data_IF_644941428299
#
_entry.id   IF_644941428299
#
_cell.length_a   1.000
_cell.length_b   1.000
_cell.length_c   1.000
_cell.angle_alpha   90.00
_cell.angle_beta   90.00
_cell.angle_gamma   90.00
#
_symmetry.space_group_name_H-M   'P 1'
#
loop_
_entity.id
_entity.type
_entity.pdbx_description
1 polymer ?
#
# COMPACT_ATOMS: atom_id res chain seq x y z
N UNK A 1 -23.14 -12.78 -9.62
CA UNK A 1 -22.12 -11.30 -9.40
C UNK A 1 -20.48 -11.84 -9.51
N UNK A 2 -19.47 -11.10 -10.22
CA UNK A 2 -17.88 -11.75 -10.02
C UNK A 2 -17.62 -11.03 -8.50
N UNK A 3 -16.91 -12.11 -7.80
CA UNK A 3 -16.57 -11.27 -6.71
C UNK A 3 -15.31 -10.56 -7.07
N UNK A 4 -15.71 -9.08 -6.62
CA UNK A 4 -14.52 -8.08 -6.31
C UNK A 4 -13.36 -8.41 -6.08
N UNK A 5 -11.91 -8.32 -6.51
CA UNK A 5 -10.67 -8.35 -6.02
C UNK A 5 -9.37 -7.13 -5.38
N UNK A 6 -9.17 -6.95 -4.53
CA UNK A 6 -8.39 -6.15 -3.97
C UNK A 6 -6.51 -6.44 -4.24
N UNK A 7 -6.29 -5.42 -4.92
CA UNK A 7 -5.18 -5.85 -5.63
C UNK A 7 -3.98 -5.03 -4.10
N UNK A 8 -3.03 -5.97 -3.20
CA UNK A 8 -2.15 -5.20 -2.84
C UNK A 8 -0.85 -5.15 -3.50
N UNK A 9 -0.08 -3.84 -3.62
CA UNK A 9 1.16 -3.73 -4.26
C UNK A 9 2.50 -3.86 -2.55
N UNK A 10 3.14 -4.50 -2.67
CA UNK A 10 3.85 -5.03 -1.50
C UNK A 10 5.53 -5.02 -1.98
N UNK A 11 6.41 -3.66 -1.39
CA UNK A 11 7.55 -3.38 -1.61
C UNK A 11 7.95 -2.24 -1.29
N UNK A 12 9.46 -2.11 -1.16
CA UNK A 12 10.28 -0.90 -1.10
C UNK A 12 10.17 0.22 -2.27
N UNK A 13 10.41 1.78 -1.88
CA UNK A 13 10.57 2.69 -2.61
C UNK A 13 11.22 2.55 -3.96
N UNK A 14 10.88 2.52 -5.32
CA UNK A 14 11.59 1.96 -6.44
C UNK A 14 11.95 0.58 -7.01
N UNK A 15 10.88 -0.20 -6.50
CA UNK A 15 10.87 -1.42 -7.05
C UNK A 15 9.67 -1.72 -7.72
N UNK A 16 8.98 -0.79 -8.83
CA UNK A 16 8.18 -0.68 -9.47
C UNK A 16 6.86 -1.13 -9.18
N UNK A 17 6.37 -1.10 -8.33
CA UNK A 17 5.10 -1.32 -7.52
C UNK A 17 3.80 -0.09 -8.40
N UNK A 18 4.53 1.22 -9.12
CA UNK A 18 3.37 1.74 -9.72
C UNK A 18 3.13 1.67 -10.87
N UNK A 19 4.34 0.71 -11.69
CA UNK A 19 4.29 0.59 -13.38
C UNK A 19 2.88 -0.71 -12.93
N UNK A 20 3.67 -1.71 -12.22
CA UNK A 20 2.20 -2.66 -12.23
C UNK A 20 1.39 -2.39 -11.69
N UNK A 21 1.03 -1.78 -10.85
CA UNK A 21 -0.66 -0.94 -10.35
C UNK A 21 -1.22 -0.72 -11.41
N UNK A 22 -0.63 0.29 -12.24
CA UNK A 22 -1.26 0.85 -13.53
C UNK A 22 -1.50 -0.45 -14.31
N UNK A 23 -0.62 -1.56 -14.74
CA UNK A 23 -1.00 -2.49 -15.34
C UNK A 23 -2.18 -3.47 -15.01
N UNK A 24 -2.43 -3.51 -13.69
CA UNK A 24 -3.60 -4.08 -13.24
C UNK A 24 -4.92 -3.28 -13.22
N UNK A 25 -4.81 -1.76 -13.06
CA UNK A 25 -5.55 -1.04 -13.44
C UNK A 25 -6.56 -1.13 -14.64
N UNK A 26 -5.74 -1.46 -15.93
CA UNK A 26 -6.20 -1.71 -17.17
C UNK A 26 -6.69 -3.15 -17.48
N UNK A 27 -6.09 -4.09 -17.04
CA UNK A 27 -6.02 -5.63 -17.34
C UNK A 27 -7.64 -6.05 -16.52
N UNK A 28 -7.49 -5.43 -15.36
CA UNK A 28 -8.47 -5.73 -14.10
C UNK A 28 -9.98 -5.30 -14.29
N UNK A 29 -9.80 -3.36 -14.56
CA UNK A 29 -10.75 -2.47 -14.68
C UNK A 29 -10.72 -2.16 -13.21
N UNK A 30 -9.58 -2.01 -12.23
CA UNK A 30 -10.01 -2.11 -10.79
C UNK A 30 -9.32 -0.39 -10.71
N UNK A 31 -9.83 0.17 -9.87
CA UNK A 31 -10.14 1.69 -9.11
C UNK A 31 -8.32 1.41 -8.38
N UNK A 32 -7.63 2.10 -8.93
CA UNK A 32 -6.24 2.63 -8.53
C UNK A 32 -5.86 3.52 -7.25
N UNK A 33 -5.38 3.52 -6.45
CA UNK A 33 -5.62 4.62 -5.29
C UNK A 33 -4.02 4.57 -5.07
N UNK A 34 -3.42 5.64 -5.36
CA UNK A 34 -1.72 5.98 -4.76
C UNK A 34 -1.69 6.94 -3.82
N UNK A 35 -1.55 6.89 -2.84
CA UNK A 35 -1.32 7.93 -1.54
C UNK A 35 -0.18 8.80 -2.26
N UNK A 36 0.69 8.57 -2.80
CA UNK A 36 2.05 9.50 -3.11
C UNK A 36 1.29 11.08 -4.11
N UNK A 37 0.09 10.06 -4.91
CA UNK A 37 -0.89 11.14 -5.62
C UNK A 37 -1.13 11.99 -5.21
N UNK A 38 -2.34 11.73 -4.59
CA UNK A 38 -3.00 12.36 -3.53
C UNK A 38 -2.16 13.78 -2.52
N UNK A 39 -0.79 12.66 -2.19
CA UNK A 39 0.11 13.73 -1.13
C UNK A 39 0.66 14.98 -1.82
N UNK A 40 1.07 14.71 -3.09
CA UNK A 40 1.66 15.63 -3.88
C UNK A 40 0.70 16.43 -4.23
N UNK A 41 -0.41 16.34 -4.82
CA UNK A 41 -1.83 17.14 -5.44
C UNK A 41 -1.83 18.01 -3.50
N UNK A 42 -1.98 17.29 -3.13
CA UNK A 42 -2.57 18.29 -2.02
C UNK A 42 -1.27 19.13 -1.22
N UNK A 43 -0.66 18.65 -0.74
CA UNK A 43 1.07 19.19 -0.30
C UNK A 43 2.08 19.39 -0.60
N UNK A 44 2.46 19.41 -2.17
CA UNK A 44 3.28 19.95 -2.99
C UNK A 44 4.08 19.06 -2.63
N UNK A 45 5.59 19.98 -2.31
CA UNK A 45 6.92 19.48 -2.02
C UNK A 45 6.89 19.03 -0.49
N UNK A 46 6.19 19.26 0.43
CA UNK A 46 6.07 19.28 1.67
C UNK A 46 5.10 17.44 1.52
N UNK A 47 5.84 16.61 2.52
CA UNK A 47 5.40 15.59 2.70
C UNK A 47 5.15 14.89 4.37
N UNK A 48 3.94 16.12 4.81
CA UNK A 48 4.11 15.82 6.38
C UNK A 48 3.09 13.96 6.67
N UNK A 49 4.09 13.93 7.97
CA UNK A 49 3.50 12.12 7.92
C UNK A 49 2.37 12.20 8.77
N UNK A 50 1.52 12.59 9.28
CA UNK A 50 0.17 12.61 10.00
C UNK A 50 -0.77 12.56 8.91
N UNK A 51 -0.48 13.99 7.93
CA UNK A 51 -1.05 13.86 6.85
C UNK A 51 -1.15 12.81 6.04
N UNK A 52 -0.13 11.70 5.76
CA UNK A 52 0.05 10.89 4.76
C UNK A 52 -0.50 9.33 5.49
N UNK A 53 -0.89 9.37 6.83
CA UNK A 53 -1.20 7.71 7.81
C UNK A 53 -3.32 8.44 7.06
N UNK A 54 -3.48 9.78 7.44
CA UNK A 54 -4.97 9.80 7.37
C UNK A 54 -5.26 9.96 6.00
N UNK A 55 -4.61 10.04 5.13
CA UNK A 55 -4.74 10.30 3.49
C UNK A 55 -4.63 8.64 2.80
N UNK A 56 -4.03 7.76 3.62
CA UNK A 56 -4.05 6.37 3.40
C UNK A 56 -4.99 5.53 4.22
N UNK A 57 -5.82 5.83 5.12
CA UNK A 57 -6.68 5.52 6.02
C UNK A 57 -7.70 5.91 5.16
N UNK A 58 -8.48 7.07 4.31
CA UNK A 58 -9.34 7.59 3.48
C UNK A 58 -9.13 6.60 2.36
N UNK A 59 -7.97 6.70 1.68
CA UNK A 59 -7.99 5.65 0.42
C UNK A 59 -8.42 4.71 0.62
N UNK A 60 -7.87 3.70 1.51
CA UNK A 60 -8.72 2.24 2.09
C UNK A 60 -10.08 2.13 2.35
N UNK A 61 -10.79 3.27 3.33
CA UNK A 61 -12.31 3.42 3.08
C UNK A 61 -13.00 3.73 1.68
N UNK A 62 -12.58 4.47 1.05
CA UNK A 62 -12.61 4.31 -0.42
C UNK A 62 -12.45 2.69 -1.40
N UNK A 63 -11.58 2.25 -0.97
CA UNK A 63 -11.41 1.20 -1.12
C UNK A 63 -12.00 -0.60 -1.00
N UNK A 64 -12.47 -0.24 0.46
CA UNK A 64 -13.55 -1.25 0.72
C UNK A 64 -14.73 -0.63 0.55
N UNK A 65 -15.49 0.51 0.03
CA UNK A 65 -16.80 1.25 -0.44
C UNK A 65 -16.23 0.76 -2.10
N UNK A 66 -16.00 0.42 -2.47
CA UNK A 66 -15.71 0.31 -3.76
C UNK A 66 -16.04 -1.44 -4.36
N UNK A 67 -15.07 -1.93 -3.24
CA UNK A 67 -15.26 -3.78 -3.20
C UNK A 67 -16.87 -3.50 -3.07
N UNK A 68 -17.22 -3.61 -1.97
CA UNK A 68 -18.79 -3.42 -1.63
C UNK A 68 -19.53 -3.22 -2.99
N UNK A 69 -19.12 -2.01 -3.66
CA UNK A 69 -19.90 -1.91 -5.11
C UNK A 69 -19.61 -2.63 -6.45
N UNK A 70 -18.61 -3.32 -6.08
CA UNK A 70 -18.45 -4.70 -6.77
C UNK A 70 -17.09 -4.49 -7.73
N UNK A 71 -16.65 -3.30 -7.62
CA UNK A 71 -15.43 -2.73 -8.36
C UNK A 71 -14.22 -3.40 -7.52
N UNK A 72 -13.39 -4.24 -8.68
CA UNK A 72 -12.12 -4.28 -8.39
C UNK A 72 -11.00 -3.12 -7.98
N UNK A 73 -10.24 -2.92 -6.74
CA UNK A 73 -9.72 -2.11 -6.79
C UNK A 73 -7.55 -2.49 -6.34
N UNK A 74 -7.07 -1.53 -6.70
CA UNK A 74 -5.45 -1.82 -6.46
C UNK A 74 -4.92 -0.40 -5.42
N UNK A 75 -4.42 -0.85 -4.42
CA UNK A 75 -4.03 0.01 -3.54
C UNK A 75 -1.95 0.14 -4.22
N UNK A 76 -1.50 1.16 -3.83
CA UNK A 76 -0.32 1.54 -4.88
C UNK A 76 0.33 2.27 -3.72
N UNK A 77 0.53 1.58 -2.28
CA UNK A 77 1.36 1.67 -1.03
C UNK A 77 2.62 1.52 -0.70
N UNK A 78 2.91 0.53 -0.89
CA UNK A 78 4.28 -0.19 -0.42
C UNK A 78 3.81 -1.67 0.97
N UNK A 79 3.06 -1.29 1.72
CA UNK A 79 2.29 -2.05 2.73
C UNK A 79 3.42 -2.74 3.47
N UNK A 80 4.21 -1.95 4.27
CA UNK A 80 5.56 -2.55 4.60
C UNK A 80 5.41 -3.68 5.94
N UNK A 81 4.27 -3.90 6.56
CA UNK A 81 4.39 -4.40 7.79
C UNK A 81 3.04 -5.92 7.07
N UNK A 82 3.52 -6.16 7.95
CA UNK A 82 2.58 -7.94 7.87
C UNK A 82 1.24 -7.51 8.46
N UNK A 83 1.18 -6.26 9.37
CA UNK A 83 0.31 -6.06 9.78
C UNK A 83 -0.88 -4.98 9.31
N UNK A 84 -0.02 -3.91 8.36
CA UNK A 84 -0.73 -3.46 7.38
C UNK A 84 -1.84 -4.55 6.13
N UNK A 85 -1.16 -5.14 6.23
CA UNK A 85 -0.94 -6.40 5.00
C UNK A 85 -2.24 -7.33 5.37
N UNK A 86 -2.29 -7.69 7.17
CA UNK A 86 -3.38 -9.20 7.50
C UNK A 86 -4.71 -7.64 7.36
N UNK A 87 -4.92 -6.58 8.69
CA UNK A 87 -6.13 -5.44 8.17
C UNK A 87 -6.66 -5.42 7.10
N UNK A 88 -5.70 -5.19 6.10
CA UNK A 88 -6.36 -5.22 4.29
C UNK A 88 -6.95 -6.57 4.22
N UNK A 89 -6.79 -7.68 4.41
CA UNK A 89 -6.86 -8.71 3.59
C UNK A 89 -8.44 -8.86 4.77
N UNK A 90 -8.04 -8.69 5.77
CA UNK A 90 -9.55 -8.93 6.62
C UNK A 90 -10.24 -7.80 5.92
N UNK A 91 -10.03 -6.54 5.73
CA UNK A 91 -11.09 -5.45 5.31
C UNK A 91 -12.36 -5.87 4.15
N UNK A 92 -11.02 -7.03 3.58
CA UNK A 92 -11.43 -7.47 2.04
C UNK A 92 -12.71 -8.93 2.29
N UNK A 93 -12.04 -9.65 3.46
CA UNK A 93 -12.91 -10.72 3.26
C UNK A 93 -14.41 -10.10 4.00
N UNK A 94 -14.27 -9.05 5.09
CA UNK A 94 -15.69 -8.64 5.84
C UNK A 94 -16.56 -8.46 3.91
N UNK A 95 -16.38 -7.67 3.53
CA UNK A 95 -16.93 -7.28 2.45
C UNK A 95 -16.85 -8.51 1.42
N UNK A 96 -16.71 -9.50 1.39
CA UNK A 96 -16.64 -10.93 0.40
C UNK A 96 -15.91 -10.48 -0.79
N UNK A 97 -14.66 -9.53 -0.67
CA UNK A 97 -13.96 -9.57 -2.00
C UNK A 97 -13.12 -10.83 -1.86
N UNK A 98 -11.94 -11.17 -2.93
CA UNK A 98 -10.40 -11.59 -2.84
C UNK A 98 -9.92 -10.48 -2.55
N UNK A 99 -8.23 -11.26 -2.28
CA UNK A 99 -7.19 -10.51 -1.99
C UNK A 99 -6.11 -11.11 -3.28
N UNK A 100 -5.28 -10.21 -3.80
CA UNK A 100 -4.21 -10.65 -4.51
C UNK A 100 -3.03 -9.76 -4.00
N UNK A 101 -2.09 -10.62 -3.66
CA UNK A 101 -0.72 -9.76 -3.13
C UNK A 101 0.24 -10.03 -4.07
N UNK A 102 0.47 -8.71 -4.66
CA UNK A 102 1.84 -8.65 -5.98
C UNK A 102 3.30 -8.29 -5.02
N UNK A 103 4.15 -8.85 -4.64
CA UNK A 103 5.43 -8.47 -3.94
C UNK A 103 6.47 -8.05 -4.72
N UNK A 104 7.17 -6.90 -4.59
CA UNK A 104 8.46 -6.90 -5.73
C UNK A 104 9.45 -6.35 -4.70
N UNK A 105 10.64 -6.95 -5.68
CA UNK A 105 12.01 -7.16 -4.82
C UNK A 105 12.90 -6.15 -5.61
N UNK A 106 13.82 -5.91 -5.88
CA UNK A 106 14.80 -5.47 -6.15
C UNK A 106 16.23 -5.49 -5.89
N UNK A 107 17.46 -5.64 -6.51
CA UNK A 107 18.77 -5.72 -5.46
C UNK A 107 19.03 -3.83 -5.15
N UNK A 108 19.72 -3.62 -4.19
CA UNK A 108 19.58 -2.41 -3.73
C UNK A 108 20.14 -1.50 -4.68
N UNK A 109 21.20 -1.42 -5.57
CA UNK A 109 22.26 -1.22 -7.06
C UNK A 109 20.86 -0.73 -8.02
N UNK A 110 20.31 -1.46 -8.11
CA UNK A 110 19.28 -1.77 -8.61
C UNK A 110 18.16 -0.45 -8.62
N UNK A 111 17.68 -0.99 -7.17
CA UNK A 111 16.60 -0.10 -6.60
C UNK A 111 17.37 1.21 -6.63
N UNK A 112 18.53 1.93 -6.44
CA UNK A 112 19.27 2.92 -5.93
C UNK A 112 19.17 3.78 -7.27
N UNK A 113 19.48 2.79 -8.46
CA UNK A 113 19.98 3.72 -9.87
C UNK A 113 18.35 4.09 -10.43
N UNK A 114 17.27 3.10 -10.16
CA UNK A 114 16.06 3.46 -10.67
C UNK A 114 15.14 4.91 -9.87
N UNK A 115 15.97 5.12 -8.42
CA UNK A 115 15.26 5.93 -7.71
C UNK A 115 15.83 7.35 -8.19
N UNK A 116 16.86 7.38 -8.44
CA UNK A 116 17.74 8.63 -9.03
C UNK A 116 17.56 8.80 -10.58
N UNK A 117 17.05 8.02 -11.45
CA UNK A 117 16.41 8.41 -12.63
C UNK A 117 15.50 8.72 -12.69
N UNK A 118 14.37 8.44 -11.78
CA UNK A 118 13.07 9.07 -11.34
C UNK A 118 13.00 10.20 -10.99
N UNK A 119 14.20 10.54 -9.85
CA UNK A 119 13.80 11.99 -9.41
C UNK A 119 14.54 13.10 -10.63
N UNK A 120 15.50 12.46 -11.51
CA UNK A 120 16.31 13.19 -12.72
C UNK A 120 14.63 13.65 -13.81
N UNK A 121 13.78 12.31 -13.93
CA UNK A 121 12.72 12.44 -15.01
C UNK A 121 11.25 13.14 -14.19
N UNK A 122 11.19 13.26 -13.19
CA UNK A 122 10.12 13.51 -12.57
C UNK A 122 9.80 14.50 -11.23
N UNK A 123 10.97 15.04 -10.94
CA UNK A 123 11.45 15.51 -9.70
C UNK A 123 9.92 16.51 -9.20
N UNK A 124 9.19 16.81 -10.01
CA UNK A 124 7.99 17.49 -9.22
C UNK A 124 6.91 16.38 -8.50
N UNK A 125 6.59 14.86 -9.16
CA UNK A 125 6.30 14.06 -8.58
C UNK A 125 6.97 12.94 -7.65
N UNK A 126 8.22 13.30 -7.16
CA UNK A 126 8.88 12.40 -6.41
C UNK A 126 9.72 13.10 -5.55
N UNK A 127 10.27 12.53 -4.40
CA UNK A 127 10.57 12.79 -3.00
C UNK A 127 11.98 12.35 -3.20
N UNK A 128 13.11 13.02 -2.83
CA UNK A 128 14.31 12.41 -2.86
C UNK A 128 14.49 11.68 -1.52
N UNK A 129 15.05 10.16 -1.76
CA UNK A 129 15.06 9.11 -0.82
C UNK A 129 16.46 9.08 -1.11
N UNK A 130 17.11 8.98 0.65
CA UNK A 130 18.75 9.23 0.42
C UNK A 130 18.88 7.44 0.92
N UNK A 131 20.46 7.39 0.91
CA UNK A 131 20.70 5.28 1.23
C UNK A 131 20.73 5.70 2.73
N UNK A 132 20.76 6.31 3.68
CA UNK A 132 20.26 6.69 4.97
C UNK A 132 18.57 6.01 5.15
N UNK A 133 17.93 6.87 4.43
CA UNK A 133 16.10 6.62 4.53
C UNK A 133 16.08 4.87 3.85
N UNK A 134 16.74 4.13 2.87
CA UNK A 134 16.79 3.15 2.54
C UNK A 134 16.94 2.09 3.40
N UNK A 135 18.35 2.31 3.96
CA UNK A 135 18.49 1.66 4.93
C UNK A 135 17.64 1.50 6.15
N UNK A 136 16.46 2.61 6.69
CA UNK A 136 15.93 2.45 7.72
C UNK A 136 14.59 1.91 7.27
N UNK A 137 13.82 2.06 5.87
CA UNK A 137 13.07 1.48 5.44
C UNK A 137 13.34 0.00 5.31
N UNK A 138 14.28 -0.78 4.88
CA UNK A 138 14.70 -1.64 4.76
C UNK A 138 14.40 -2.64 6.26
N UNK A 139 14.96 -2.01 7.26
CA UNK A 139 14.93 -2.78 8.62
C UNK A 139 13.45 -2.46 9.54
N UNK A 140 12.52 -1.78 8.51
CA UNK A 140 11.26 -1.86 8.74
C UNK A 140 9.95 -2.62 7.94
N UNK A 141 10.87 -2.67 7.04
CA UNK A 141 10.10 -3.75 6.06
C UNK A 141 9.87 -5.26 6.27
N UNK A 142 8.89 -5.71 6.66
CA UNK A 142 8.46 -7.12 6.84
C UNK A 142 8.28 -7.80 5.86
N UNK A 143 9.20 -8.49 4.93
CA UNK A 143 9.36 -9.56 3.74
C UNK A 143 7.98 -10.35 3.99
N UNK A 144 7.17 -10.62 2.89
CA UNK A 144 5.91 -11.02 3.36
C UNK A 144 6.40 -12.65 3.03
N UNK A 145 5.72 -13.68 3.91
CA UNK A 145 5.88 -15.31 3.69
C UNK A 145 5.01 -15.44 2.07
N UNK A 146 5.72 -16.78 1.53
CA UNK A 146 5.21 -17.85 0.47
C UNK A 146 3.99 -17.81 0.97
N UNK A 147 3.28 -18.28 1.67
CA UNK A 147 1.78 -18.54 2.29
C UNK A 147 1.15 -17.30 2.40
N UNK A 148 1.62 -15.81 2.88
CA UNK A 148 1.01 -14.71 2.88
C UNK A 148 1.09 -14.46 1.33
N UNK A 149 1.33 -14.72 0.33
CA UNK A 149 1.43 -14.23 -1.17
C UNK A 149 0.55 -15.38 -1.72
N UNK A 150 0.49 -16.60 -1.41
CA UNK A 150 -0.50 -17.69 -2.10
C UNK A 150 -2.10 -17.47 -1.28
N UNK A 151 -2.05 -16.67 -0.07
CA UNK A 151 -3.46 -16.90 0.77
C UNK A 151 -3.45 -18.23 1.40
N UNK A 152 -2.39 -18.52 1.57
CA UNK A 152 -2.73 -19.97 2.14
C UNK A 152 -2.57 -19.66 4.00
N UNK A 153 -1.54 -18.24 4.23
CA UNK A 153 -1.74 -18.31 5.73
C UNK A 153 -2.77 -17.43 6.32
N UNK A 154 -3.49 -18.42 7.10
CA UNK A 154 -4.57 -17.41 7.81
C UNK A 154 -4.16 -16.10 8.43
N UNK A 155 -5.28 -15.40 8.20
CA UNK A 155 -5.69 -13.65 9.12
C UNK A 155 -5.01 -14.04 10.54
N UNK A 156 -4.11 -13.64 11.13
CA UNK A 156 -3.77 -13.03 12.53
C UNK A 156 -4.56 -12.32 13.68
N UNK A 157 -4.47 -12.74 14.59
CA UNK A 157 -5.11 -12.04 15.22
C UNK A 157 -4.81 -10.35 15.19
N UNK A 158 -5.14 -9.32 15.84
CA UNK A 158 -4.25 -7.74 15.46
C UNK A 158 -3.30 -7.74 16.42
N UNK A 159 -2.51 -6.87 16.56
CA UNK A 159 -1.67 -7.10 17.98
C UNK A 159 -1.78 -6.57 18.94
N UNK A 160 -1.47 -6.85 20.84
CA UNK A 160 -1.75 -6.61 21.60
C UNK A 160 -1.82 -5.46 22.03
N UNK A 161 -3.39 -5.18 22.51
CA UNK A 161 -3.55 -3.60 22.86
C UNK A 161 -4.97 -3.49 21.78
N UNK A 162 -5.22 -4.57 20.75
CA UNK A 162 -6.49 -4.18 19.91
C UNK A 162 -7.48 -5.22 20.35
N UNK A 163 -8.84 -4.85 19.84
CA UNK A 163 -9.60 -6.25 20.30
C UNK A 163 -9.84 -6.48 18.65
N UNK A 164 -10.08 -6.01 17.89
CA UNK A 164 -10.20 -6.37 16.54
C UNK A 164 -9.31 -5.18 15.47
N UNK A 165 -9.69 -5.98 14.49
CA UNK A 165 -8.64 -5.38 12.99
C UNK A 165 -9.32 -4.00 13.04
N UNK A 166 -10.48 -3.73 12.76
CA UNK A 166 -11.25 -2.36 12.82
C UNK A 166 -10.80 -1.84 13.71
N UNK A 167 -9.99 -1.65 15.15
CA UNK A 167 -9.69 -0.59 16.17
C UNK A 167 -8.64 -0.83 15.59
N UNK A 168 -7.65 -1.69 15.33
CA UNK A 168 -6.21 -0.88 14.89
C UNK A 168 -6.20 -0.53 13.80
N UNK A 169 -6.94 -0.34 13.03
CA UNK A 169 -7.05 -0.10 11.35
C UNK A 169 -7.45 1.83 11.99
N UNK A 170 -8.23 2.07 12.95
CA UNK A 170 -8.45 3.30 12.98
C UNK A 170 -7.22 3.99 14.00
N UNK A 171 -6.63 3.13 14.39
CA UNK A 171 -5.09 3.88 15.02
C UNK A 171 -4.25 3.89 14.33
N UNK A 172 -3.47 3.01 13.25
CA UNK A 172 -2.72 2.92 12.31
C UNK A 172 -2.97 4.24 11.45
N UNK A 173 -4.72 4.00 11.10
CA UNK A 173 -4.57 5.41 9.71
C UNK A 173 -6.13 6.18 10.06
N UNK A 174 -5.36 7.17 11.07
CA UNK A 174 -6.13 8.14 11.90
C UNK A 174 -7.53 9.04 11.20
N UNK A 175 -8.41 9.02 11.79
CA UNK A 175 -9.36 10.32 10.25
C UNK A 175 -9.69 11.03 10.02
N UNK A 176 -8.37 11.69 11.25
CA UNK A 176 -8.29 13.35 10.90
C UNK A 176 -6.78 13.43 11.52
N UNK A 177 -5.78 14.63 10.83
CA UNK A 177 -4.80 15.04 11.27
C UNK A 177 -5.16 16.02 12.72
N UNK A 178 -4.52 15.74 14.01
CA UNK A 178 -4.67 16.31 15.20
C UNK A 178 -2.93 17.54 15.39
#
# INVERSE_FOLDING_TARGET
MRRPTLFLTVGLPGTGKTTAARLIEEEHSAIRLTKDEWMKALFGPENPPSASDVIEGRLIRLAVRSLELGANVVLDFGLWSRDERSALRQAAADVGASVVMCYFELAPDEQRSRLDQRLAEIPHQTWPISDEDLAEFAVKFDVPSAAELDGSEPIGQPPQGFANWDEWTRHRWPPSVH
#
